data_IF_796788686468
#
_entry.id   IF_796788686468
#
_cell.length_a   1.000
_cell.length_b   1.000
_cell.length_c   1.000
_cell.angle_alpha   90.00
_cell.angle_beta   90.00
_cell.angle_gamma   90.00
#
_symmetry.space_group_name_H-M   'P 1'
#
loop_
_entity.id
_entity.type
_entity.pdbx_description
1 polymer ?
#
# COMPACT_ATOMS: atom_id res chain seq x y z
N UNK A 1 -9.98 20.84 12.64
CA UNK A 1 -8.99 21.88 12.90
C UNK A 1 -8.25 20.89 13.33
N UNK A 2 -7.85 20.48 14.66
CA UNK A 2 -6.57 19.17 15.17
C UNK A 2 -6.76 17.93 14.41
N UNK A 3 -7.70 17.14 14.25
CA UNK A 3 -7.46 16.47 13.50
C UNK A 3 -7.20 16.28 12.04
N UNK A 4 -7.40 17.21 11.42
CA UNK A 4 -6.87 17.36 9.99
C UNK A 4 -5.04 17.71 9.98
N UNK A 5 -4.99 18.02 10.66
CA UNK A 5 -3.32 18.32 11.23
C UNK A 5 -2.87 16.99 11.23
N UNK A 6 -3.49 16.19 12.09
CA UNK A 6 -2.81 15.38 12.50
C UNK A 6 -2.51 13.90 11.51
N UNK A 7 -4.09 14.18 10.69
CA UNK A 7 -4.53 13.00 9.24
C UNK A 7 -3.21 13.84 8.32
N UNK A 8 -2.95 14.98 7.95
CA UNK A 8 -2.36 15.25 6.93
C UNK A 8 -0.90 14.87 7.31
N UNK A 9 -0.29 14.77 8.35
CA UNK A 9 0.82 14.10 8.79
C UNK A 9 1.03 13.08 9.02
N UNK A 10 -0.08 12.37 8.98
CA UNK A 10 -0.11 10.60 9.16
C UNK A 10 0.27 10.49 7.76
N UNK A 11 -0.37 11.47 7.07
CA UNK A 11 -0.63 10.65 5.17
C UNK A 11 0.93 10.88 4.68
N UNK A 12 1.31 11.82 5.05
CA UNK A 12 2.83 12.14 4.84
C UNK A 12 3.79 11.02 5.19
N UNK A 13 3.48 10.90 6.48
CA UNK A 13 4.55 9.32 6.88
C UNK A 13 4.76 8.02 5.77
N UNK A 14 2.90 7.85 5.74
CA UNK A 14 2.74 6.79 4.43
C UNK A 14 3.27 6.74 3.39
N UNK A 15 3.05 8.23 2.52
CA UNK A 15 3.56 8.65 1.75
C UNK A 15 4.93 8.48 1.16
N UNK A 16 6.18 8.49 2.80
CA UNK A 16 6.92 8.02 2.64
C UNK A 16 7.43 7.13 2.54
N UNK A 17 6.95 6.17 3.33
CA UNK A 17 7.30 5.01 4.02
C UNK A 17 6.90 4.22 2.94
N UNK A 18 5.86 4.01 2.07
CA UNK A 18 5.30 2.97 1.20
C UNK A 18 6.62 3.37 -0.32
N UNK A 19 6.78 4.30 -0.65
CA UNK A 19 7.93 4.25 -1.99
C UNK A 19 9.17 3.71 -1.34
N UNK A 20 9.89 4.08 0.25
CA UNK A 20 10.99 3.08 0.84
C UNK A 20 10.79 1.71 0.57
N UNK A 21 9.50 1.14 1.12
CA UNK A 21 9.60 -0.16 1.08
C UNK A 21 9.60 -0.50 -0.54
N UNK A 22 8.59 -0.28 -1.19
CA UNK A 22 8.36 -0.40 -2.96
C UNK A 22 9.87 -0.44 -3.67
N UNK A 23 10.79 0.78 -3.30
CA UNK A 23 12.04 0.80 -3.77
C UNK A 23 13.09 -0.42 -3.44
N UNK A 24 12.74 -0.96 -2.60
CA UNK A 24 13.42 -2.09 -2.10
C UNK A 24 14.81 -1.90 -1.21
N UNK A 25 14.98 -0.55 -0.41
CA UNK A 25 16.03 0.25 0.64
C UNK A 25 15.52 0.03 1.83
N UNK A 26 14.02 -0.70 2.32
CA UNK A 26 13.41 -0.94 3.46
C UNK A 26 14.52 -1.39 4.57
N UNK A 27 15.51 -2.30 4.14
CA UNK A 27 16.44 -2.72 5.29
C UNK A 27 17.51 -1.93 5.58
N UNK A 28 17.32 -0.24 4.99
CA UNK A 28 18.42 0.32 5.70
C UNK A 28 17.74 1.80 6.12
N UNK A 29 16.45 1.49 7.05
CA UNK A 29 15.20 2.18 7.62
C UNK A 29 14.33 1.12 8.43
N UNK A 30 14.60 -0.28 8.92
CA UNK A 30 14.08 -0.80 9.33
C UNK A 30 13.22 -0.19 10.87
N UNK A 31 14.33 0.06 11.43
CA UNK A 31 13.98 0.72 13.30
C UNK A 31 13.28 1.86 12.88
N UNK A 32 13.42 2.77 12.05
CA UNK A 32 13.04 4.08 11.83
C UNK A 32 11.52 3.54 11.49
N UNK A 33 11.24 2.93 10.24
CA UNK A 33 9.65 2.26 10.00
C UNK A 33 9.08 2.10 10.66
N UNK A 34 9.74 0.74 11.49
CA UNK A 34 9.04 -0.10 12.81
C UNK A 34 8.16 1.05 13.55
N UNK A 35 9.20 1.79 14.10
CA UNK A 35 8.97 2.81 15.30
C UNK A 35 7.78 3.42 14.80
N UNK A 36 7.82 4.05 13.37
CA UNK A 36 6.96 5.14 12.91
C UNK A 36 5.76 4.61 12.49
N UNK A 37 5.34 2.92 12.27
CA UNK A 37 4.04 2.46 12.38
C UNK A 37 3.38 2.35 13.39
N UNK A 38 4.18 1.82 14.48
CA UNK A 38 4.10 1.08 15.80
C UNK A 38 3.07 2.45 16.16
N UNK A 39 3.61 4.15 16.41
CA UNK A 39 3.20 5.45 16.47
C UNK A 39 2.28 5.57 16.05
N UNK A 40 1.91 5.31 14.28
CA UNK A 40 0.86 5.37 13.67
C UNK A 40 -0.55 4.74 14.54
N UNK A 41 -0.11 3.49 14.17
CA UNK A 41 -1.15 2.51 15.18
C UNK A 41 -1.46 2.94 16.71
N UNK A 42 -0.50 3.24 17.14
CA UNK A 42 -1.05 4.01 18.81
C UNK A 42 -1.70 5.08 18.47
N UNK A 43 -1.46 5.97 18.07
CA UNK A 43 -2.40 7.54 18.14
C UNK A 43 -3.69 7.25 17.60
N UNK A 44 -4.22 5.97 17.43
CA UNK A 44 -5.78 5.91 17.73
C UNK A 44 -6.56 6.78 16.90
N UNK A 45 -5.63 7.51 15.66
CA UNK A 45 -6.33 8.48 15.08
C UNK A 45 -7.73 7.90 14.22
N UNK A 46 -8.85 8.64 14.20
CA UNK A 46 -10.03 8.57 13.89
C UNK A 46 -9.89 8.27 12.03
N UNK A 47 -9.60 6.62 11.96
CA UNK A 47 -9.50 6.59 10.72
C UNK A 47 -10.97 6.65 9.65
N UNK A 48 -12.00 7.18 10.52
CA UNK A 48 -12.79 7.49 9.50
C UNK A 48 -12.75 8.72 8.38
N UNK A 49 -12.09 9.75 8.54
CA UNK A 49 -11.80 10.70 7.34
C UNK A 49 -10.87 10.33 6.04
N UNK A 50 -10.40 8.79 6.63
CA UNK A 50 -9.36 8.54 5.06
C UNK A 50 -9.74 8.14 3.94
N UNK A 51 -9.39 9.02 2.88
CA UNK A 51 -9.97 8.13 1.53
C UNK A 51 -9.63 6.64 1.45
N UNK A 52 -9.38 6.13 -0.04
CA UNK A 52 -9.53 4.46 -0.03
C UNK A 52 -8.36 4.28 -0.06
N UNK A 53 -7.42 5.23 -0.80
CA UNK A 53 -5.93 5.24 -1.10
C UNK A 53 -5.21 5.09 0.03
N UNK A 54 -5.10 6.51 0.82
CA UNK A 54 -4.37 6.61 2.40
C UNK A 54 -4.78 4.84 2.86
N UNK A 55 -6.38 5.07 3.23
CA UNK A 55 -6.41 3.26 3.96
C UNK A 55 -6.13 2.63 4.19
N UNK A 56 -6.40 1.93 2.00
CA UNK A 56 -5.16 1.03 1.64
C UNK A 56 -4.00 1.02 1.77
N UNK A 57 -3.01 1.47 1.83
CA UNK A 57 -1.54 1.94 1.95
C UNK A 57 -1.25 1.89 3.18
N UNK A 58 -2.13 2.12 3.96
CA UNK A 58 -2.08 2.28 5.27
C UNK A 58 -2.39 0.42 6.32
N UNK A 59 -3.79 -0.02 5.82
CA UNK A 59 -3.74 -0.82 5.77
C UNK A 59 -2.23 -2.05 5.65
N UNK A 60 -2.28 -2.35 4.38
CA UNK A 60 -1.40 -2.80 3.66
C UNK A 60 0.61 -2.38 4.12
N UNK A 61 0.86 -1.75 4.72
CA UNK A 61 2.47 -1.66 5.68
C UNK A 61 2.18 -2.02 6.86
N UNK A 62 0.68 -1.84 7.42
CA UNK A 62 0.76 -2.84 9.17
C UNK A 62 0.77 -4.09 8.88
N UNK A 63 0.17 -4.74 7.93
CA UNK A 63 -0.06 -5.99 7.33
C UNK A 63 1.47 -6.59 7.65
N UNK A 64 2.12 -6.05 6.49
CA UNK A 64 3.31 -6.19 5.78
C UNK A 64 4.22 -6.36 6.87
N UNK A 65 4.25 -5.33 8.04
CA UNK A 65 5.13 -5.25 9.36
C UNK A 65 4.59 -6.39 10.48
N UNK A 66 3.21 -6.43 10.32
CA UNK A 66 2.62 -7.85 11.37
C UNK A 66 3.69 -8.89 11.16
N UNK A 67 3.47 -9.30 9.53
CA UNK A 67 3.73 -10.87 9.03
C UNK A 67 5.67 -11.03 9.29
N UNK A 68 6.16 -9.56 9.54
CA UNK A 68 7.91 -9.78 9.93
C UNK A 68 7.73 -10.00 11.63
N UNK A 69 7.02 -9.94 12.52
CA UNK A 69 7.02 -9.80 13.45
C UNK A 69 6.04 -11.24 14.06
N UNK A 70 5.91 -12.25 13.11
CA UNK A 70 5.16 -13.52 13.38
C UNK A 70 5.14 -14.53 14.56
N UNK A 71 6.37 -13.97 15.48
CA UNK A 71 6.40 -14.75 16.66
C UNK A 71 5.46 -14.18 17.89
N UNK A 72 4.66 -13.31 17.56
CA UNK A 72 3.95 -12.95 18.94
C UNK A 72 2.38 -13.20 18.51
N UNK A 73 1.89 -14.59 18.62
CA UNK A 73 0.75 -14.87 17.98
C UNK A 73 -0.78 -14.48 18.40
N UNK A 74 -0.94 -14.24 19.00
CA UNK A 74 -2.66 -14.01 19.78
C UNK A 74 -2.67 -12.58 20.05
N UNK A 75 -2.00 -11.29 20.49
CA UNK A 75 -2.36 -10.20 20.59
C UNK A 75 -2.48 -9.54 19.21
N UNK A 76 -1.84 -10.22 18.15
CA UNK A 76 -1.71 -9.48 16.59
C UNK A 76 -3.11 -9.88 15.95
N UNK A 77 -3.03 -11.11 15.93
CA UNK A 77 -4.81 -11.46 15.21
C UNK A 77 -5.88 -10.60 15.48
N UNK A 78 -5.87 -10.37 16.87
CA UNK A 78 -7.07 -10.07 17.49
C UNK A 78 -7.23 -7.84 16.42
N UNK A 79 -5.91 -7.59 16.62
CA UNK A 79 -5.75 -6.34 16.19
C UNK A 79 -5.98 -6.31 14.79
N UNK A 80 -5.15 -7.40 14.00
CA UNK A 80 -5.31 -7.41 12.46
C UNK A 80 -6.89 -7.55 11.94
N UNK A 81 -7.72 -8.48 13.13
CA UNK A 81 -9.35 -8.40 12.12
C UNK A 81 -10.02 -6.61 12.77
N UNK A 82 -9.36 -6.05 13.36
CA UNK A 82 -10.33 -4.82 13.37
C UNK A 82 -9.53 -4.24 12.30
N UNK A 83 -8.28 -4.17 11.57
CA UNK A 83 -8.05 -3.58 10.73
C UNK A 83 -8.81 -3.78 9.26
N UNK A 84 -9.45 -5.17 9.23
CA UNK A 84 -10.22 -5.18 7.95
C UNK A 84 -11.61 -4.59 8.23
N UNK A 85 -12.22 -4.12 8.93
CA UNK A 85 -13.44 -3.24 9.38
C UNK A 85 -13.33 -2.28 9.21
N UNK A 86 -11.85 -1.16 9.06
CA UNK A 86 -11.92 -0.31 8.28
C UNK A 86 -12.67 -0.27 7.03
N UNK A 87 -12.71 -0.80 6.26
CA UNK A 87 -13.07 -1.01 5.02
C UNK A 87 -14.52 -0.61 5.14
N UNK A 88 -15.33 -1.05 5.82
CA UNK A 88 -16.84 -1.56 5.97
C UNK A 88 -16.92 0.01 5.18
N UNK A 89 -16.77 0.89 5.64
CA UNK A 89 -17.10 2.21 5.36
C UNK A 89 -17.28 2.62 3.69
N UNK A 90 -16.22 1.92 3.07
CA UNK A 90 -16.37 2.33 1.70
C UNK A 90 -17.53 0.73 0.87
N UNK A 91 -18.25 0.06 1.89
CA UNK A 91 -18.81 -0.55 1.18
C UNK A 91 -20.40 -0.37 1.65
N UNK A 92 -21.72 -0.53 0.50
CA UNK A 92 -22.97 -0.11 1.27
C UNK A 92 -23.81 -1.15 1.98
N UNK A 93 -24.82 -1.12 1.86
CA UNK A 93 -25.70 -1.96 3.13
C UNK A 93 -26.07 -3.31 2.83
N UNK A 94 -25.40 -3.64 1.44
CA UNK A 94 -25.67 -5.11 0.73
C UNK A 94 -24.09 -5.98 1.02
N UNK A 95 -23.11 -5.00 1.57
CA UNK A 95 -21.79 -5.68 2.03
C UNK A 95 -21.10 -5.56 0.72
N UNK A 96 -21.56 -4.96 -0.37
CA UNK A 96 -20.50 -4.82 -1.63
C UNK A 96 -19.27 -2.95 -1.86
N UNK A 97 -18.84 -3.21 -1.94
CA UNK A 97 -17.97 -2.16 -2.40
C UNK A 97 -18.94 -1.05 -3.14
N UNK A 98 -18.62 0.16 -2.72
CA UNK A 98 -19.29 1.31 -3.21
C UNK A 98 -18.92 1.78 -4.63
N UNK A 99 -19.83 1.74 -5.87
CA UNK A 99 -19.08 2.10 -7.08
C UNK A 99 -18.73 3.45 -7.28
N UNK A 100 -18.90 4.82 -6.46
CA UNK A 100 -18.72 5.67 -6.87
C UNK A 100 -17.01 5.42 -6.91
N UNK A 101 -16.26 4.39 -5.84
CA UNK A 101 -15.30 4.38 -5.72
C UNK A 101 -14.39 4.11 -7.48
N UNK A 102 -14.64 4.25 -8.47
CA UNK A 102 -13.82 3.63 -9.24
C UNK A 102 -13.26 4.76 -10.34
N UNK A 103 -13.80 6.04 -9.25
CA UNK A 103 -13.11 7.30 -10.19
C UNK A 103 -11.76 7.40 -9.54
N UNK A 104 -11.77 6.57 -8.36
CA UNK A 104 -10.08 7.35 -7.42
C UNK A 104 -9.57 5.31 -8.14
N UNK A 105 -8.61 5.72 -9.29
CA UNK A 105 -7.70 4.64 -9.85
C UNK A 105 -6.42 4.08 -8.83
N UNK A 106 -5.93 4.76 -8.28
CA UNK A 106 -4.69 4.74 -7.27
C UNK A 106 -5.68 4.29 -5.55
N UNK A 107 -6.55 4.63 -5.02
CA UNK A 107 -7.32 3.78 -4.08
C UNK A 107 -7.32 2.34 -4.71
N UNK A 108 -8.54 1.82 -6.18
CA UNK A 108 -8.86 0.83 -6.40
C UNK A 108 -7.18 -0.25 -6.60
N UNK A 109 -6.28 0.83 -7.24
CA UNK A 109 -4.73 -0.33 -7.37
C UNK A 109 -4.49 -0.50 -5.48
N UNK A 110 -4.43 0.81 -4.60
CA UNK A 110 -3.58 0.12 -3.48
C UNK A 110 -5.17 -0.95 -2.83
N UNK A 111 -5.89 -0.70 -3.16
CA UNK A 111 -7.19 -2.13 -2.52
C UNK A 111 -7.05 -3.09 -2.69
N UNK A 112 -6.63 -3.01 -4.01
CA UNK A 112 -6.38 -4.94 -5.05
C UNK A 112 -5.17 -5.26 -4.23
N UNK A 113 -4.14 -4.89 -3.97
CA UNK A 113 -2.80 -4.59 -3.68
C UNK A 113 -2.73 -5.29 -2.15
N UNK A 114 -3.24 -4.39 -1.19
CA UNK A 114 -4.20 -4.14 0.23
C UNK A 114 -4.66 -6.08 0.31
N UNK A 115 -5.52 -6.32 -0.45
CA UNK A 115 -6.37 -7.23 -0.32
C UNK A 115 -5.21 -8.76 -0.35
N UNK A 116 -4.82 -8.88 -1.05
CA UNK A 116 -3.87 -9.98 -1.67
C UNK A 116 -2.78 -10.16 -0.40
N UNK A 117 -3.31 -9.32 0.71
CA UNK A 117 -2.34 -9.61 1.97
C UNK A 117 -3.03 -10.31 3.18
N UNK A 118 -4.79 -10.88 2.32
CA UNK A 118 -5.27 -11.47 3.38
C UNK A 118 -5.39 -12.89 3.97
N UNK A 119 -5.69 -12.99 5.07
CA UNK A 119 -5.69 -14.71 5.39
C UNK A 119 -7.06 -15.39 5.18
N UNK A 120 -7.22 -16.63 5.71
CA UNK A 120 -8.73 -17.17 5.18
C UNK A 120 -9.40 -17.20 5.89
N UNK A 121 -10.32 -16.72 5.51
CA UNK A 121 -11.50 -15.94 6.43
C UNK A 121 -12.12 -14.74 6.27
N UNK A 122 -11.01 -13.82 5.43
CA UNK A 122 -11.59 -12.42 5.51
C UNK A 122 -12.62 -12.23 4.17
N UNK A 123 -13.77 -12.09 4.67
CA UNK A 123 -14.78 -12.41 3.31
C UNK A 123 -14.60 -11.16 2.23
N UNK A 124 -14.42 -9.60 3.21
CA UNK A 124 -14.03 -8.02 3.02
C UNK A 124 -13.14 -8.03 2.03
N UNK A 125 -12.20 -8.67 2.69
CA UNK A 125 -10.81 -8.53 1.18
C UNK A 125 -11.01 -9.52 -0.14
N UNK A 126 -12.08 -10.57 0.16
CA UNK A 126 -12.31 -11.56 -0.97
C UNK A 126 -12.96 -10.47 -2.16
N UNK A 127 -13.90 -10.32 -1.74
CA UNK A 127 -14.83 -9.34 -2.53
C UNK A 127 -14.14 -8.05 -2.62
N UNK A 128 -13.02 -7.48 -1.79
CA UNK A 128 -12.30 -6.37 -2.79
C UNK A 128 -11.45 -6.83 -3.95
N UNK A 129 -10.80 -8.11 -3.81
CA UNK A 129 -9.83 -8.55 -5.18
C UNK A 129 -11.12 -8.87 -6.23
N UNK A 130 -12.41 -9.15 -5.70
CA UNK A 130 -13.26 -9.86 -7.21
C UNK A 130 -13.28 -8.05 -7.70
N UNK A 131 -13.59 -7.43 -6.82
CA UNK A 131 -14.45 -5.57 -7.22
C UNK A 131 -13.04 -4.96 -8.15
N UNK A 132 -12.16 -4.99 -7.09
CA UNK A 132 -10.99 -4.22 -7.73
C UNK A 132 -10.35 -5.00 -9.41
N UNK A 133 -10.67 -6.23 -9.20
CA UNK A 133 -9.80 -6.92 -10.53
C UNK A 133 -11.00 -6.67 -11.96
N UNK A 134 -11.98 -6.87 -11.90
CA UNK A 134 -13.08 -6.62 -12.37
C UNK A 134 -13.26 -4.93 -13.28
N UNK A 135 -13.14 -4.17 -12.25
CA UNK A 135 -13.16 -2.87 -12.34
C UNK A 135 -11.72 -2.11 -12.76
N UNK A 136 -10.31 -2.42 -12.45
CA UNK A 136 -8.85 -2.53 -13.14
C UNK A 136 -8.37 -2.91 -14.60
N UNK A 137 -9.01 -4.31 -14.11
CA UNK A 137 -9.53 -4.36 -16.17
C UNK A 137 -9.60 -4.04 -16.82
N UNK A 138 -10.79 -3.21 -17.19
CA UNK A 138 -12.12 -2.26 -17.54
C UNK A 138 -11.43 -1.04 -17.45
N UNK A 139 -10.88 -0.53 -17.01
CA UNK A 139 -10.23 0.82 -16.46
C UNK A 139 -8.71 0.91 -17.75
N UNK A 140 -7.86 -0.54 -17.58
CA UNK A 140 -6.56 -0.13 -17.79
C UNK A 140 -6.48 0.38 -19.40
N UNK A 141 -7.12 0.15 -20.42
CA UNK A 141 -7.67 0.26 -21.72
C UNK A 141 -7.74 2.49 -22.11
N UNK A 142 -8.25 2.68 -21.09
CA UNK A 142 -8.36 4.30 -20.86
C UNK A 142 -7.54 5.10 -19.98
N UNK A 143 -6.30 4.49 -19.76
CA UNK A 143 -5.48 5.23 -18.40
C UNK A 143 -4.43 5.67 -19.65
N UNK A 144 -3.28 6.50 -18.82
CA UNK A 144 -2.21 6.81 -19.31
C UNK A 144 -1.48 5.62 -19.52
N UNK A 145 -0.01 5.42 -20.50
CA UNK A 145 0.24 4.32 -20.30
C UNK A 145 1.29 3.96 -19.28
N UNK A 146 1.43 4.83 -18.77
CA UNK A 146 2.50 4.86 -16.97
C UNK A 146 1.54 3.55 -16.18
N UNK A 147 0.03 4.14 -15.88
CA UNK A 147 -0.60 3.61 -15.36
C UNK A 147 -1.13 2.40 -15.57
N UNK A 148 -1.85 2.02 -16.90
CA UNK A 148 -1.80 1.07 -17.55
C UNK A 148 -0.71 -0.48 -17.38
N UNK A 149 0.65 -0.16 -17.44
CA UNK A 149 1.02 -0.85 -17.07
C UNK A 149 1.34 -1.16 -15.97
N UNK A 150 1.28 -0.01 -14.89
CA UNK A 150 1.43 -0.45 -13.02
C UNK A 150 0.27 -1.79 -12.75
N UNK A 151 -1.02 -1.07 -13.75
CA UNK A 151 -2.18 -1.52 -13.19
C UNK A 151 -2.26 -3.18 -13.92
N UNK A 152 -1.68 -3.67 -15.19
CA UNK A 152 -1.34 -4.94 -15.79
C UNK A 152 -0.15 -5.45 -15.28
N UNK A 153 0.67 -4.81 -14.58
CA UNK A 153 1.78 -5.56 -13.75
C UNK A 153 1.29 -6.04 -12.73
N UNK A 154 0.34 -5.15 -12.11
CA UNK A 154 -0.29 -6.03 -10.36
C UNK A 154 -1.12 -6.86 -10.75
N UNK A 155 -1.76 -6.56 -11.69
CA UNK A 155 -2.97 -8.10 -12.13
C UNK A 155 -2.29 -9.33 -12.15
N UNK A 156 -1.51 -9.19 -12.45
CA UNK A 156 -0.47 -10.57 -13.19
C UNK A 156 0.75 -10.82 -11.50
N UNK A 157 1.05 -9.95 -11.28
CA UNK A 157 2.07 -10.21 -9.98
C UNK A 157 1.81 -8.92 -9.22
N UNK A 158 0.78 -9.40 -7.91
CA UNK A 158 0.62 -8.99 -6.84
C UNK A 158 1.92 -8.35 -5.96
N UNK A 159 2.20 -7.37 -5.27
CA UNK A 159 3.32 -6.92 -4.52
C UNK A 159 3.30 -8.23 -3.46
N UNK A 160 2.58 -8.63 -2.66
CA UNK A 160 2.43 -9.60 -1.89
C UNK A 160 3.06 -11.12 -2.52
N UNK A 161 3.12 -11.40 -3.58
CA UNK A 161 3.58 -12.51 -4.57
C UNK A 161 5.00 -12.13 -5.24
N UNK A 162 5.27 -11.33 -5.46
CA UNK A 162 6.29 -11.03 -5.95
C UNK A 162 7.39 -10.99 -5.20
N UNK A 163 8.84 -10.96 -6.10
CA UNK A 163 10.08 -11.08 -5.21
C UNK A 163 10.39 -9.85 -5.07
N UNK A 164 10.69 -9.74 -4.29
CA UNK A 164 11.09 -8.06 -3.96
C UNK A 164 12.01 -7.06 -4.35
N UNK A 165 13.22 -7.80 -5.33
CA UNK A 165 13.83 -7.23 -5.61
C UNK A 165 13.39 -7.09 -7.20
N UNK A 166 12.69 -7.54 -8.23
CA UNK A 166 12.27 -7.59 -8.95
C UNK A 166 10.92 -6.47 -9.34
N UNK A 167 10.23 -6.57 -7.96
CA UNK A 167 9.43 -5.57 -7.70
C UNK A 167 9.85 -4.02 -7.67
N UNK A 168 10.65 -3.81 -7.01
CA UNK A 168 11.43 -2.77 -6.59
C UNK A 168 12.03 -2.43 -7.94
N UNK A 169 12.56 -3.11 -8.63
CA UNK A 169 13.77 -2.77 -10.16
C UNK A 169 12.27 -2.30 -10.93
N UNK A 170 10.95 -2.81 -10.97
CA UNK A 170 9.70 -2.32 -12.08
C UNK A 170 9.28 -0.90 -10.90
N UNK A 171 9.28 -1.26 -9.84
CA UNK A 171 8.53 0.39 -9.01
C UNK A 171 9.84 1.22 -9.68
N UNK A 172 10.90 1.13 -9.48
CA UNK A 172 11.86 1.87 -9.47
C UNK A 172 11.93 2.28 -11.23
N UNK A 173 11.31 2.14 -11.85
CA UNK A 173 11.29 2.64 -13.30
C UNK A 173 9.68 3.54 -13.78
N UNK A 174 8.48 3.13 -12.90
CA UNK A 174 7.13 3.51 -12.85
C UNK A 174 7.52 4.90 -12.13
N UNK A 175 8.53 4.99 -11.06
CA UNK A 175 8.42 6.07 -10.18
C UNK A 175 9.07 7.22 -10.84
N UNK A 176 9.83 6.88 -11.62
CA UNK A 176 10.92 7.82 -12.61
C UNK A 176 10.07 8.72 -13.38
N UNK A 177 8.60 7.95 -13.38
CA UNK A 177 8.12 8.55 -14.78
C UNK A 177 7.00 9.55 -13.70
N UNK A 178 6.68 9.87 -12.51
CA UNK A 178 6.03 10.76 -12.11
C UNK A 178 6.22 11.81 -12.15
N UNK A 179 5.44 12.43 -12.21
CA UNK A 179 5.72 14.06 -12.27
C UNK A 179 5.56 15.03 -11.54
N UNK A 180 5.27 14.12 -9.90
CA UNK A 180 5.16 15.55 -8.56
C UNK A 180 6.38 14.69 -7.76
N UNK A 181 7.85 14.91 -8.36
CA UNK A 181 8.63 15.50 -7.58
C UNK A 181 9.24 15.87 -6.56
N UNK A 182 8.89 15.75 -4.99
CA UNK A 182 9.70 16.34 -3.89
C UNK A 182 11.08 15.82 -4.17
N UNK A 183 11.48 17.01 -3.60
CA UNK A 183 13.21 16.86 -3.70
C UNK A 183 13.08 15.56 -2.76
N UNK A 184 12.18 15.16 -1.54
CA UNK A 184 12.94 14.20 -0.80
C UNK A 184 12.84 12.70 -1.89
N UNK A 185 11.73 12.73 -2.41
CA UNK A 185 11.17 11.45 -3.76
C UNK A 185 12.83 11.55 -5.01
N UNK A 186 13.18 12.47 -4.91
CA UNK A 186 14.42 12.66 -6.28
C UNK A 186 15.69 12.01 -5.29
N UNK A 187 15.72 12.41 -3.88
CA UNK A 187 16.86 11.55 -2.92
C UNK A 187 16.77 10.26 -2.87
N UNK A 188 15.78 9.94 -2.35
CA UNK A 188 15.23 8.32 -2.62
C UNK A 188 15.64 7.37 -3.84
N UNK A 189 14.73 8.08 -4.73
CA UNK A 189 15.42 7.29 -6.35
C UNK A 189 16.84 7.20 -6.52
N UNK A 190 17.42 8.23 -6.28
CA UNK A 190 18.94 7.83 -6.29
C UNK A 190 19.49 7.20 -5.85
N UNK A 191 18.59 7.16 -4.53
CA UNK A 191 19.76 6.31 -3.26
C UNK A 191 19.14 4.61 -3.74
N UNK A 192 18.16 4.77 -4.15
CA UNK A 192 17.52 2.77 -4.80
C UNK A 192 18.19 2.68 -5.87
N UNK A 193 18.50 3.72 -6.77
CA UNK A 193 19.43 3.40 -8.32
C UNK A 193 20.76 3.04 -7.80
N UNK A 194 21.58 3.48 -6.79
CA UNK A 194 22.69 3.64 -6.76
C UNK A 194 22.73 2.15 -5.50
N UNK A 195 21.65 1.66 -5.21
CA UNK A 195 22.19 0.09 -4.43
C UNK A 195 21.76 -0.85 -5.61
N UNK A 196 21.16 -0.43 -6.58
CA UNK A 196 20.32 -1.51 -7.36
C UNK A 196 21.39 -1.97 -8.60
N UNK A 197 22.40 -1.10 -8.74
CA UNK A 197 23.52 -0.63 -9.42
C UNK A 197 24.75 -1.54 -8.49
N UNK A 198 24.90 -1.52 -7.83
CA UNK A 198 26.07 -1.80 -6.81
C UNK A 198 26.27 -3.43 -6.32
N UNK A 199 24.63 -3.54 -5.92
CA UNK A 199 24.39 -5.04 -5.14
C UNK A 199 24.06 -6.34 -6.34
N UNK A 200 24.45 -5.96 -7.74
CA UNK A 200 24.18 -6.93 -8.69
C UNK A 200 24.12 -8.15 -7.71
N UNK A 201 25.36 -8.80 -7.02
CA UNK A 201 25.61 -10.32 -6.79
C UNK A 201 24.91 -10.44 -4.96
N UNK A 202 24.05 -10.19 -4.30
CA UNK A 202 23.87 -10.28 -3.23
C UNK A 202 22.42 -9.62 -2.63
N UNK A 203 21.87 -10.40 -2.10
CA UNK A 203 20.44 -9.80 -2.05
C UNK A 203 19.36 -10.39 -2.99
#
# INVERSE_FOLDING_TARGET
MITDATTIKLSKKLHLIDPIQRLGIVYHFEIEIDNALEKIHLSGVDHVEYDLHTTAVWFRLLRQQGIKFHLLVALMVLLLYIDVEIFKKFMDEKGKFKEDLVNDVLGMLNLYEAAHLQFHGEDILEEAIAFTTSRLESMATKLSPLLAEQIAHALIHPIRKGLLRIEARHYISSYSGETHFTSSNVALLKFARWISTRYKHCI
#
